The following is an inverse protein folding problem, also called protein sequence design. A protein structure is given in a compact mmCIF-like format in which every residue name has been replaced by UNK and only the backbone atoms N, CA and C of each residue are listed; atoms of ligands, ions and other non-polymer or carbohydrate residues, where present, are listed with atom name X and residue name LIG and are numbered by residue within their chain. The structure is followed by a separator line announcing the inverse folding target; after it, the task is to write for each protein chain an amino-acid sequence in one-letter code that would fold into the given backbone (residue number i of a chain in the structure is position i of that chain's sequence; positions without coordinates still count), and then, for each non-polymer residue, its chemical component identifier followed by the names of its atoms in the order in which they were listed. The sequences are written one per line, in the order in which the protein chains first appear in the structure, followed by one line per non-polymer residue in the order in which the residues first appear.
data_IF_024414915341
#
_entry.id   IF_024414915341
#
_cell.length_a   1.000
_cell.length_b   1.000
_cell.length_c   1.000
_cell.angle_alpha   90.00
_cell.angle_beta   90.00
_cell.angle_gamma   90.00
#
_symmetry.space_group_name_H-M   'P 1'
#
loop_
_entity.id
_entity.type
_entity.pdbx_description
1 polymer ?
#
# COMPACT_ATOMS: atom_id res chain seq x y z
N UNK A 1 3.08 -33.37 -9.88
CA UNK A 1 4.83 -32.49 -10.41
C UNK A 1 4.63 -31.44 -10.77
N UNK A 2 3.84 -31.82 -12.39
CA UNK A 2 4.12 -30.91 -13.26
C UNK A 2 2.61 -29.66 -12.83
N UNK A 3 2.08 -29.98 -12.18
CA UNK A 3 1.10 -28.85 -11.61
C UNK A 3 1.78 -28.18 -10.78
N UNK A 4 3.01 -28.09 -9.73
CA UNK A 4 3.59 -27.09 -8.56
C UNK A 4 4.63 -26.86 -9.65
N UNK A 5 5.36 -27.58 -10.91
CA UNK A 5 6.19 -26.73 -10.96
C UNK A 5 5.54 -25.44 -12.38
N UNK A 6 4.91 -25.77 -12.99
CA UNK A 6 3.65 -25.05 -13.52
C UNK A 6 3.20 -23.77 -12.61
N UNK A 7 2.90 -24.10 -11.30
CA UNK A 7 2.16 -23.08 -10.56
C UNK A 7 3.84 -21.99 -10.11
N UNK A 8 5.24 -22.48 -10.32
CA UNK A 8 5.94 -21.77 -9.77
C UNK A 8 6.46 -21.27 -11.13
N UNK A 9 6.39 -21.52 -12.27
CA UNK A 9 7.22 -20.62 -13.15
C UNK A 9 5.90 -19.23 -13.74
N UNK A 10 4.38 -19.74 -13.24
CA UNK A 10 3.73 -18.78 -13.77
C UNK A 10 2.29 -17.92 -12.71
N UNK A 11 3.53 -17.51 -11.68
CA UNK A 11 2.54 -17.07 -10.45
C UNK A 11 1.52 -15.90 -10.51
N UNK A 12 1.44 -15.71 -11.88
CA UNK A 12 0.66 -14.48 -12.26
C UNK A 12 -0.45 -14.07 -10.67
N UNK A 13 -1.27 -15.09 -10.48
CA UNK A 13 -2.40 -15.57 -8.91
C UNK A 13 -1.28 -14.93 -8.04
N UNK A 14 -0.63 -15.12 -8.10
CA UNK A 14 0.31 -14.20 -6.86
C UNK A 14 0.14 -12.69 -6.57
N UNK A 15 0.05 -12.06 -6.99
CA UNK A 15 0.00 -10.39 -7.27
C UNK A 15 -1.14 -9.87 -8.73
N UNK A 16 -2.24 -9.83 -7.64
CA UNK A 16 -2.77 -8.52 -8.32
C UNK A 16 -4.02 -9.53 -9.41
N UNK A 17 -3.94 -10.83 -8.90
CA UNK A 17 -5.12 -11.96 -9.36
C UNK A 17 -4.89 -11.79 -11.29
N UNK A 18 -5.81 -11.10 -11.99
CA UNK A 18 -6.74 -10.54 -13.11
C UNK A 18 -5.31 -9.51 -13.55
N UNK A 19 -4.63 -8.71 -13.02
CA UNK A 19 -3.59 -7.55 -13.22
C UNK A 19 -2.62 -8.70 -14.19
N UNK A 20 -2.20 -8.46 -15.22
CA UNK A 20 -0.76 -8.78 -15.66
C UNK A 20 0.60 -8.34 -15.04
N UNK A 21 0.94 -8.06 -13.96
CA UNK A 21 2.13 -7.31 -13.22
C UNK A 21 3.09 -8.07 -13.57
N UNK A 22 3.17 -9.02 -13.02
CA UNK A 22 4.58 -10.26 -13.20
C UNK A 22 5.09 -10.51 -14.59
N UNK A 23 4.51 -10.63 -15.41
CA UNK A 23 5.38 -10.44 -16.98
C UNK A 23 5.84 -9.55 -17.24
N UNK A 24 4.78 -7.80 -17.27
CA UNK A 24 5.59 -7.42 -17.42
C UNK A 24 7.05 -6.53 -16.67
N UNK A 25 6.86 -6.60 -15.31
CA UNK A 25 8.32 -6.28 -14.70
C UNK A 25 9.33 -7.38 -14.94
N UNK A 26 9.17 -8.49 -15.45
CA UNK A 26 9.95 -9.51 -15.75
C UNK A 26 10.24 -9.69 -17.50
N UNK A 27 9.65 -9.16 -18.72
CA UNK A 27 9.95 -8.95 -19.94
C UNK A 27 9.47 -7.46 -20.86
N UNK A 28 8.84 -6.83 -20.04
CA UNK A 28 8.71 -5.10 -20.37
C UNK A 28 9.17 -4.44 -20.28
N UNK A 29 9.85 -4.23 -19.00
CA UNK A 29 10.14 -3.10 -18.11
C UNK A 29 11.66 -3.55 -17.69
N UNK A 30 12.18 -4.29 -18.66
CA UNK A 30 13.75 -4.74 -18.03
C UNK A 30 14.64 -3.71 -18.59
N UNK A 31 14.35 -2.78 -19.44
CA UNK A 31 15.08 -1.43 -20.03
C UNK A 31 15.26 -0.48 -19.35
N UNK A 32 14.28 -0.52 -17.77
CA UNK A 32 14.53 0.37 -17.00
C UNK A 32 14.96 -0.30 -15.62
N UNK A 33 15.42 0.77 -14.62
CA UNK A 33 15.84 0.01 -13.62
C UNK A 33 14.81 0.70 -12.42
N UNK A 34 13.80 0.26 -11.92
CA UNK A 34 12.43 0.25 -11.45
C UNK A 34 13.23 1.58 -10.00
N UNK A 35 12.55 2.34 -9.75
CA UNK A 35 12.38 2.96 -8.69
C UNK A 35 11.89 2.92 -7.40
N UNK A 36 10.13 2.84 -7.84
CA UNK A 36 9.25 2.88 -7.13
C UNK A 36 8.14 1.99 -7.23
N UNK A 37 7.70 0.99 -6.63
CA UNK A 37 6.69 0.54 -6.55
C UNK A 37 5.69 0.38 -5.61
N UNK A 38 4.46 0.85 -5.94
CA UNK A 38 2.88 1.59 -4.80
C UNK A 38 2.30 0.55 -5.71
N UNK A 39 1.55 -0.10 -4.41
CA UNK A 39 0.11 -0.74 -5.09
C UNK A 39 -0.97 -0.58 -3.97
N UNK A 40 -2.11 -0.48 -4.15
CA UNK A 40 -3.47 -1.36 -4.02
C UNK A 40 -3.79 -2.94 -3.76
N UNK A 41 -2.29 -3.62 -3.33
CA UNK A 41 -2.90 -5.02 -3.80
C UNK A 41 -4.11 -5.88 -2.93
N UNK A 42 -4.75 -5.21 -2.58
CA UNK A 42 -5.78 -6.20 -1.63
C UNK A 42 -7.39 -5.42 -1.72
N UNK A 43 -8.04 -6.17 -2.36
CA UNK A 43 -9.26 -5.64 -2.88
C UNK A 43 -10.49 -5.88 -1.54
N UNK A 44 -10.14 -6.26 -0.58
CA UNK A 44 -10.64 -6.26 0.73
C UNK A 44 -10.85 -4.81 1.78
N UNK A 45 -9.76 -5.03 1.72
CA UNK A 45 -9.01 -3.64 2.43
C UNK A 45 -9.41 -2.07 1.91
N UNK A 46 -9.44 -2.19 0.20
CA UNK A 46 -9.77 -1.01 -0.29
C UNK A 46 -11.21 -1.34 -0.53
N UNK A 47 -12.11 -2.09 -0.27
CA UNK A 47 -13.47 -1.77 -0.36
C UNK A 47 -13.93 -1.81 1.17
N UNK A 48 -13.07 -1.76 2.21
CA UNK A 48 -13.23 -1.14 3.47
C UNK A 48 -13.31 -0.29 3.84
N UNK A 49 -12.09 0.89 3.45
CA UNK A 49 -11.96 1.64 3.45
C UNK A 49 -12.68 2.45 2.23
N UNK A 50 -13.23 2.61 1.09
CA UNK A 50 -13.60 2.99 0.54
C UNK A 50 -15.53 3.49 1.03
N UNK A 51 -15.59 2.29 1.52
CA UNK A 51 -17.16 2.47 2.16
C UNK A 51 -17.40 3.40 3.18
N UNK A 52 -16.25 3.16 4.06
CA UNK A 52 -15.93 3.93 5.41
C UNK A 52 -15.86 5.15 5.31
N UNK A 53 -15.30 5.72 3.89
CA UNK A 53 -14.83 6.91 3.59
C UNK A 53 -16.38 7.65 2.88
N UNK A 54 -17.03 6.85 1.73
CA UNK A 54 -18.17 7.25 1.37
C UNK A 54 -19.58 7.27 2.37
N UNK A 55 -19.99 6.45 3.08
CA UNK A 55 -20.90 6.49 3.78
C UNK A 55 -20.39 6.78 5.54
N UNK A 56 -19.48 7.03 5.78
CA UNK A 56 -19.01 7.69 7.30
C UNK A 56 -19.47 6.49 8.32
N UNK A 57 -19.30 5.04 7.85
CA UNK A 57 -20.15 4.03 8.43
C UNK A 57 -18.65 3.53 9.44
N UNK A 58 -18.75 2.80 10.42
CA UNK A 58 -17.65 1.75 11.21
C UNK A 58 -16.65 1.06 10.80
N UNK A 59 -15.78 1.26 10.79
CA UNK A 59 -14.90 -0.04 10.46
C UNK A 59 -15.73 -1.95 10.41
N UNK A 60 -16.07 -2.04 11.52
CA UNK A 60 -16.83 -3.40 12.02
C UNK A 60 -18.10 -3.54 11.17
N UNK A 61 -19.08 -2.48 10.85
CA UNK A 61 -20.36 -2.52 10.43
C UNK A 61 -19.37 -2.82 8.43
N UNK A 62 -18.30 -2.36 8.05
CA UNK A 62 -18.24 -2.46 6.77
C UNK A 62 -17.84 -4.25 7.02
N UNK A 63 -17.17 -3.93 7.66
CA UNK A 63 -16.23 -5.36 7.52
C UNK A 63 -17.50 -6.47 7.83
N UNK A 64 -18.57 -6.61 8.47
CA UNK A 64 -19.50 -7.49 8.61
C UNK A 64 -20.30 -7.85 7.23
N UNK A 65 -20.26 -6.20 6.58
CA UNK A 65 -20.85 -5.94 5.33
C UNK A 65 -20.08 -7.06 4.35
N UNK A 66 -18.52 -6.54 4.40
CA UNK A 66 -17.87 -7.22 3.13
C UNK A 66 -17.94 -9.10 3.44
N UNK A 67 -17.99 -9.48 4.36
CA UNK A 67 -17.99 -10.54 5.15
C UNK A 67 -19.49 -11.51 4.41
N UNK A 68 -20.44 -10.81 4.34
CA UNK A 68 -22.10 -10.92 3.71
C UNK A 68 -21.95 -10.82 2.33
N UNK A 69 -20.99 -10.23 1.62
CA UNK A 69 -20.64 -10.15 0.31
C UNK A 69 -20.23 -11.41 -0.18
N UNK A 70 -19.28 -11.91 0.80
CA UNK A 70 -18.03 -12.77 0.52
C UNK A 70 -16.51 -12.22 0.10
N UNK A 71 -16.25 -10.98 0.25
CA UNK A 71 -15.11 -10.40 0.09
C UNK A 71 -14.23 -10.15 1.06
N UNK A 72 -14.02 -10.53 2.11
CA UNK A 72 -13.86 -10.66 3.34
C UNK A 72 -14.45 -12.46 4.04
N UNK A 73 -13.53 -13.30 4.41
CA UNK A 73 -13.15 -14.61 5.19
C UNK A 73 -13.68 -14.39 6.76
N UNK A 74 -13.88 -15.48 7.57
CA UNK A 74 -14.46 -15.40 8.41
C UNK A 74 -13.51 -14.82 9.53
N UNK A 75 -12.34 -15.14 9.14
CA UNK A 75 -10.88 -14.37 10.07
C UNK A 75 -10.07 -13.89 8.75
N UNK A 76 -10.79 -12.93 9.00
CA UNK A 76 -10.10 -11.57 7.96
C UNK A 76 -8.40 -11.37 7.99
N UNK A 77 -7.88 -11.49 9.34
CA UNK A 77 -6.75 -11.00 9.54
C UNK A 77 -5.51 -10.51 8.86
N UNK A 78 -5.49 -11.62 7.52
CA UNK A 78 -4.42 -11.45 6.85
C UNK A 78 -4.77 -10.74 6.07
N UNK A 79 -6.50 -10.00 5.87
CA UNK A 79 -6.53 -9.29 4.40
C UNK A 79 -6.03 -7.44 6.03
N UNK A 80 -6.92 -7.75 6.76
CA UNK A 80 -7.29 -6.21 7.37
C UNK A 80 -5.85 -5.93 8.66
N UNK A 81 -5.53 -6.85 8.19
CA UNK A 81 -3.56 -6.40 9.31
C UNK A 81 -2.75 -6.24 8.00
N UNK A 82 -2.57 -6.29 6.91
CA UNK A 82 -2.31 -5.99 5.57
C UNK A 82 -0.95 -6.83 5.41
N UNK A 83 -1.23 -8.54 6.26
CA UNK A 83 -0.21 -9.42 5.58
C UNK A 83 -0.36 -10.02 4.17
N UNK A 84 -1.74 -9.81 3.32
CA UNK A 84 -1.62 -10.32 2.53
C UNK A 84 -1.01 -8.93 1.09
N UNK A 85 -0.91 -7.83 1.44
CA UNK A 85 -0.15 -6.66 0.79
C UNK A 85 1.38 -6.97 0.94
N UNK A 86 1.38 -7.44 2.35
CA UNK A 86 2.67 -7.42 2.21
C UNK A 86 3.90 -8.18 1.72
N UNK A 87 3.16 -9.18 2.06
CA UNK A 87 3.90 -10.62 1.11
C UNK A 87 3.77 -10.50 -0.66
N UNK A 88 2.82 -9.50 -0.57
CA UNK A 88 2.53 -9.37 -2.48
C UNK A 88 3.81 -8.08 -2.89
N UNK A 89 3.66 -7.26 -1.85
CA UNK A 89 4.75 -6.65 -2.32
C UNK A 89 6.52 -6.99 -2.19
N UNK A 90 6.27 -8.14 -1.05
CA UNK A 90 7.87 -8.19 -1.42
C UNK A 90 8.22 -9.36 -2.53
N UNK A 91 6.79 -9.87 -3.21
CA UNK A 91 7.08 -10.81 -4.69
C UNK A 91 7.99 -9.38 -5.88
N UNK A 92 6.73 -8.31 -5.18
CA UNK A 92 7.22 -7.32 -6.80
C UNK A 92 8.43 -6.79 -6.31
N UNK A 93 9.09 -6.22 -5.49
CA UNK A 93 10.91 -5.78 -4.57
C UNK A 93 11.42 -6.99 -5.10
N UNK A 94 11.34 -8.10 -4.96
CA UNK A 94 12.46 -9.06 -5.56
C UNK A 94 12.18 -9.65 -6.80
N UNK A 95 11.38 -9.13 -7.41
CA UNK A 95 11.34 -9.18 -9.36
C UNK A 95 12.08 -7.97 -9.67
N UNK A 96 11.61 -6.98 -9.01
CA UNK A 96 12.30 -5.19 -9.72
C UNK A 96 13.60 -5.44 -9.48
N UNK A 97 14.05 -6.14 -8.14
CA UNK A 97 15.74 -5.87 -7.85
C UNK A 97 16.27 -7.51 -7.77
N UNK A 98 15.72 -7.88 -8.37
CA UNK A 98 16.57 -9.70 -9.00
C UNK A 98 16.57 -9.82 -7.51
N UNK A 99 16.53 -9.69 -5.95
CA UNK A 99 17.17 -10.69 -5.08
C UNK A 99 15.58 -10.72 -4.00
N UNK A 100 15.85 -11.92 -3.58
CA UNK A 100 14.96 -12.28 -2.44
C UNK A 100 14.30 -11.04 -1.37
N UNK A 101 13.45 -11.05 -1.05
CA UNK A 101 13.03 -9.99 -0.09
C UNK A 101 12.05 -10.92 0.73
N UNK A 102 12.65 -10.67 2.23
CA UNK A 102 11.97 -11.50 3.14
C UNK A 102 10.85 -10.48 3.98
N UNK A 103 9.31 -11.36 3.54
CA UNK A 103 8.23 -10.28 3.93
C UNK A 103 8.46 -10.13 5.32
N UNK A 104 8.61 -10.39 6.07
CA UNK A 104 8.92 -10.63 7.96
C UNK A 104 9.84 -9.21 8.41
N UNK A 105 10.66 -8.62 6.89
CA UNK A 105 11.36 -7.86 7.68
C UNK A 105 10.87 -6.46 7.03
N UNK A 106 9.40 -6.50 6.30
CA UNK A 106 8.74 -5.41 5.79
C UNK A 106 7.59 -4.75 7.24
N UNK A 107 8.10 -3.66 7.32
CA UNK A 107 6.99 -2.68 8.39
C UNK A 107 5.52 -2.84 7.60
N UNK A 108 4.59 -3.76 8.51
CA UNK A 108 3.22 -3.67 8.22
C UNK A 108 2.48 -3.26 9.03
N UNK A 109 1.48 -2.62 8.76
CA UNK A 109 0.10 -2.25 9.68
C UNK A 109 -0.70 -2.16 8.96
N UNK A 110 -2.01 -2.61 9.78
CA UNK A 110 -3.17 -2.63 9.04
C UNK A 110 -4.20 -1.13 9.22
N UNK A 111 -5.34 -1.96 8.46
CA UNK A 111 -6.46 -0.95 8.56
C UNK A 111 -7.39 -0.77 10.15
N UNK A 112 -7.59 -1.78 10.90
CA UNK A 112 -7.91 -1.83 12.27
C UNK A 112 -8.22 -0.96 13.39
N UNK A 113 -7.26 0.13 12.83
CA UNK A 113 -7.40 1.50 13.43
C UNK A 113 -7.42 2.85 13.12
N UNK A 114 -7.94 2.64 11.53
CA UNK A 114 -8.66 3.76 10.77
C UNK A 114 -10.25 3.73 11.35
N UNK A 115 -10.48 5.08 11.88
CA UNK A 115 -11.32 5.32 11.97
C UNK A 115 -12.35 6.16 11.60
N UNK A 116 -13.95 6.70 11.25
CA UNK A 116 -14.89 7.48 10.76
C UNK A 116 -13.56 8.81 11.02
N UNK A 117 -13.42 9.57 11.75
CA UNK A 117 -12.91 10.79 11.81
C UNK A 117 -11.85 10.57 11.38
N UNK A 118 -10.82 9.76 10.80
CA UNK A 118 -9.69 9.86 9.89
C UNK A 118 -9.63 10.56 8.58
N UNK A 119 -11.02 9.96 8.02
CA UNK A 119 -11.88 10.28 7.02
C UNK A 119 -12.10 11.78 6.70
N UNK A 120 -12.88 12.08 8.14
CA UNK A 120 -13.63 13.61 8.04
C UNK A 120 -12.29 14.27 8.18
N UNK A 121 -11.08 14.20 8.70
CA UNK A 121 -9.62 15.31 8.36
C UNK A 121 -9.10 14.63 6.87
N UNK A 122 -9.45 13.63 6.49
CA UNK A 122 -8.30 13.44 4.85
C UNK A 122 -9.61 13.87 4.07
N UNK A 123 -10.74 13.83 4.10
CA UNK A 123 -11.33 14.62 3.25
C UNK A 123 -11.48 16.45 3.02
N UNK A 124 -11.07 16.74 4.55
CA UNK A 124 -11.23 18.53 5.23
C UNK A 124 -9.66 19.03 4.36
N UNK A 125 -9.03 17.60 3.98
CA UNK A 125 -7.24 18.31 3.78
C UNK A 125 -6.88 17.80 2.25
N UNK A 126 -7.98 17.52 1.69
CA UNK A 126 -8.16 16.64 0.12
C UNK A 126 -7.28 15.77 -0.19
N UNK A 127 -7.46 14.63 0.92
CA UNK A 127 -6.90 13.41 1.23
C UNK A 127 -8.31 12.41 0.92
N UNK A 128 -7.35 10.96 0.37
CA UNK A 128 -8.21 9.76 0.58
C UNK A 128 -7.36 8.51 1.22
N UNK A 129 -7.72 7.77 1.99
CA UNK A 129 -7.05 7.00 2.99
C UNK A 129 -6.99 5.27 2.31
N UNK A 130 -5.65 4.96 1.86
CA UNK A 130 -5.86 3.85 1.79
C UNK A 130 -4.99 3.37 2.00
N UNK A 131 -4.56 1.60 2.10
CA UNK A 131 -3.71 0.86 2.48
C UNK A 131 -2.71 0.81 1.19
N UNK A 132 -1.64 1.24 1.23
CA UNK A 132 -0.61 0.82 0.42
C UNK A 132 0.80 0.02 0.77
N UNK A 133 0.95 -0.78 -0.03
CA UNK A 133 2.40 -1.72 -0.10
C UNK A 133 3.49 -1.15 -1.33
N UNK A 134 4.41 -0.28 -0.31
CA UNK A 134 5.44 0.18 -1.53
C UNK A 134 6.83 -0.27 -1.24
N UNK A 135 7.50 0.04 -2.38
CA UNK A 135 8.61 -0.58 -2.56
C UNK A 135 9.21 0.45 -2.79
N UNK A 136 10.67 1.12 -2.66
CA UNK A 136 11.36 2.12 -3.44
C UNK A 136 12.66 2.02 -2.99
N UNK A 137 13.52 2.51 -3.91
CA UNK A 137 15.25 2.61 -4.06
C UNK A 137 15.60 4.05 -3.70
N UNK A 138 16.31 4.22 -2.83
CA UNK A 138 17.02 5.69 -2.43
C UNK A 138 18.33 5.02 -2.35
N UNK A 139 19.25 6.45 -2.64
CA UNK A 139 20.44 5.85 -2.11
C UNK A 139 21.52 4.57 -2.25
N UNK A 140 21.15 3.82 -3.34
CA UNK A 140 21.23 2.12 -3.13
C UNK A 140 20.33 1.38 -2.41
N UNK A 141 20.26 1.50 -1.28
CA UNK A 141 19.21 1.39 -0.25
C UNK A 141 17.01 0.90 -0.82
N UNK A 142 16.95 -0.47 -0.61
CA UNK A 142 15.68 -0.65 -0.74
C UNK A 142 15.01 -0.61 0.84
N UNK A 143 13.73 0.17 0.53
CA UNK A 143 12.95 0.33 1.56
C UNK A 143 11.61 -0.27 0.96
N UNK A 144 10.76 -0.93 1.92
CA UNK A 144 9.53 -1.75 1.57
C UNK A 144 8.49 -1.07 3.28
N UNK A 145 7.15 -0.96 2.65
CA UNK A 145 6.30 -0.57 3.61
C UNK A 145 5.24 -1.16 3.17
N UNK A 146 4.05 -1.45 4.38
CA UNK A 146 2.61 -2.04 4.29
C UNK A 146 1.84 -1.17 5.10
N UNK A 147 1.40 0.22 4.78
CA UNK A 147 0.47 0.61 5.80
C UNK A 147 -0.53 1.61 5.06
N UNK A 148 -1.59 1.99 5.87
CA UNK A 148 -2.66 3.41 5.60
C UNK A 148 -1.44 4.42 5.72
N UNK A 149 -2.44 5.22 4.04
CA UNK A 149 -1.53 6.21 3.88
C UNK A 149 -2.55 7.14 3.42
N UNK A 150 -2.16 8.50 3.82
CA UNK A 150 -3.20 9.71 2.96
C UNK A 150 -2.84 9.85 1.78
N UNK A 151 -3.43 9.88 0.52
CA UNK A 151 -2.87 10.32 -0.75
C UNK A 151 -3.82 11.27 -1.65
N UNK A 152 -3.16 12.49 -2.00
CA UNK A 152 -3.97 13.54 -2.76
C UNK A 152 -4.24 13.03 -3.95
N UNK A 153 -5.51 13.82 -4.97
CA UNK A 153 -5.70 13.46 -6.47
C UNK A 153 -5.02 13.84 -7.22
N UNK A 154 -3.77 13.76 -6.68
CA UNK A 154 -2.84 13.95 -8.14
C UNK A 154 -2.23 13.06 -7.82
N UNK A 155 -1.99 11.63 -6.83
CA UNK A 155 -1.67 10.37 -6.99
C UNK A 155 -2.11 9.74 -8.01
N UNK A 156 -1.16 8.55 -8.84
CA UNK A 156 -2.00 8.02 -9.52
C UNK A 156 -2.85 6.98 -8.90
N UNK A 157 -2.95 6.47 -7.85
CA UNK A 157 -3.83 5.67 -6.90
C UNK A 157 -5.10 6.36 -6.50
N UNK A 158 -5.00 7.12 -6.47
CA UNK A 158 -6.23 8.04 -5.86
C UNK A 158 -7.72 7.72 -5.80
N UNK A 159 -8.30 7.44 -7.28
CA UNK A 159 -9.09 6.93 -7.81
C UNK A 159 -9.80 4.94 -7.78
N UNK A 160 -8.56 4.29 -7.44
CA UNK A 160 -8.30 3.01 -7.66
C UNK A 160 -9.93 3.12 -6.09
N UNK A 161 -10.99 2.80 -5.93
CA UNK A 161 -11.74 1.78 -5.08
C UNK A 161 -12.39 1.01 -5.02
N UNK A 162 -13.36 0.91 -4.30
CA UNK A 162 -14.23 -0.66 -3.85
C UNK A 162 -13.06 -1.86 -3.89
N UNK A 163 -13.71 -3.18 -4.76
CA UNK A 163 -12.43 -3.83 -4.59
C UNK A 163 -11.79 -3.95 -6.09
N UNK A 164 -11.87 -2.73 -6.42
CA UNK A 164 -10.30 -2.92 -7.18
C UNK A 164 -8.68 -2.96 -6.72
N UNK A 165 -8.52 -3.47 -7.82
CA UNK A 165 -6.40 -3.28 -7.25
C UNK A 165 -5.55 -2.06 -8.28
N UNK A 166 -4.63 -1.37 -7.64
CA UNK A 166 -3.85 -1.12 -8.76
C UNK A 166 -2.42 -1.09 -8.29
N UNK A 167 -1.69 -0.94 -9.18
CA UNK A 167 0.01 -1.02 -9.24
C UNK A 167 0.82 -0.35 -9.98
N UNK A 168 1.08 1.48 -9.17
CA UNK A 168 1.80 1.81 -9.82
C UNK A 168 2.74 1.96 -9.95
N UNK A 169 4.13 1.85 -10.95
CA UNK A 169 4.97 1.45 -11.03
C UNK A 169 6.42 2.87 -11.93
N UNK A 170 7.39 3.20 -11.01
CA UNK A 170 8.29 4.38 -11.64
C UNK A 170 9.50 3.82 -12.08
N UNK A 171 10.04 3.55 -13.61
CA UNK A 171 10.93 3.39 -13.54
C UNK A 171 11.75 4.80 -14.49
N UNK A 172 13.40 4.51 -14.69
CA UNK A 172 13.65 5.69 -14.80
C UNK A 172 13.83 6.30 -15.97
N UNK A 173 13.73 5.76 -17.06
CA UNK A 173 13.68 5.51 -18.46
C UNK A 173 12.15 6.00 -18.66
N UNK A 174 11.30 5.06 -18.64
CA UNK A 174 10.02 5.42 -18.98
C UNK A 174 9.01 6.22 -18.06
N UNK A 175 9.53 6.24 -16.85
CA UNK A 175 8.62 7.07 -15.91
C UNK A 175 6.92 6.30 -15.60
N UNK A 176 6.31 6.82 -15.38
CA UNK A 176 5.40 6.25 -15.14
C UNK A 176 4.54 5.41 -15.34
N UNK A 177 4.20 4.33 -15.22
CA UNK A 177 3.56 3.30 -15.33
C UNK A 177 2.02 2.23 -14.34
N UNK A 178 0.88 2.25 -14.74
CA UNK A 178 -0.21 1.99 -13.86
C UNK A 178 -1.02 0.75 -14.78
N UNK A 179 -0.50 -0.12 -13.89
CA UNK A 179 -1.78 -1.47 -14.13
C UNK A 179 -3.00 -1.25 -12.99
N UNK A 180 -4.01 -1.80 -13.41
CA UNK A 180 -5.41 -1.57 -12.99
C UNK A 180 -6.21 -2.46 -13.31
N UNK A 181 -7.25 -3.07 -12.28
CA UNK A 181 -8.19 -4.05 -12.34
C UNK A 181 -8.86 -4.33 -11.38
N UNK A 182 -9.20 -5.83 -12.16
CA UNK A 182 -10.13 -6.31 -10.67
C UNK A 182 -9.08 -7.74 -10.33
N UNK A 183 -8.49 -7.36 -8.98
CA UNK A 183 -6.98 -7.99 -8.40
C UNK A 183 -7.69 -9.27 -7.65
N UNK A 184 -8.98 -9.99 -7.73
CA UNK A 184 -9.49 -10.88 -7.82
C UNK A 184 -10.96 -11.36 -8.10
N UNK A 185 -11.79 -12.29 -8.23
CA UNK A 185 -13.06 -12.81 -8.28
C UNK A 185 -12.40 -13.97 -10.03
N UNK A 186 -13.74 -14.80 -9.39
CA UNK A 186 -13.91 -15.79 -10.70
C UNK A 186 -13.70 -15.61 -12.08
N UNK A 187 -13.99 -14.69 -12.69
CA UNK A 187 -13.52 -14.44 -14.60
C UNK A 187 -12.29 -14.12 -14.39
N UNK A 188 -11.88 -12.66 -13.55
CA UNK A 188 -10.48 -12.54 -13.55
C UNK A 188 -9.45 -13.74 -13.81
N UNK A 189 -9.76 -14.05 -12.32
CA UNK A 189 -8.41 -15.33 -12.39
C UNK A 189 -8.71 -16.03 -13.28
N UNK A 190 -9.82 -16.88 -13.91
CA UNK A 190 -9.95 -17.66 -14.93
C UNK A 190 -9.16 -16.94 -16.09
N UNK A 191 -9.34 -15.97 -16.59
CA UNK A 191 -8.65 -15.30 -17.50
C UNK A 191 -7.52 -14.87 -17.42
N UNK A 192 -6.93 -15.09 -16.38
CA UNK A 192 -5.20 -14.85 -15.99
C UNK A 192 -4.35 -16.42 -16.03
N UNK A 193 -5.45 -17.74 -15.40
CA UNK A 193 -4.85 -18.74 -16.34
C UNK A 193 -4.97 -19.39 -17.35
N UNK A 194 -5.77 -19.09 -18.19
CA UNK A 194 -5.97 -19.23 -19.60
C UNK A 194 -4.60 -18.43 -20.36
N UNK A 195 -4.72 -17.32 -19.92
CA UNK A 195 -3.55 -16.47 -20.04
C UNK A 195 -2.32 -17.07 -20.32
N UNK A 196 -2.01 -17.53 -19.02
CA UNK A 196 -0.83 -18.76 -18.71
C UNK A 196 -0.83 -19.83 -19.52
N UNK A 197 -1.89 -20.57 -19.76
CA UNK A 197 -1.84 -21.94 -20.67
C UNK A 197 -1.78 -21.32 -21.92
N UNK A 198 -2.45 -20.22 -23.04
CA UNK A 198 -2.22 -19.92 -23.77
C UNK A 198 -0.41 -19.33 -24.28
N UNK A 199 -0.19 -19.00 -23.17
CA UNK A 199 1.77 -18.59 -23.07
C UNK A 199 2.38 -19.68 -22.93
N UNK A 200 2.04 -20.83 -22.10
CA UNK A 200 3.09 -22.03 -22.12
C UNK A 200 2.61 -23.03 -24.03
N UNK A 201 1.98 -22.75 -24.56
CA UNK A 201 1.55 -23.30 -25.76
C UNK A 201 2.33 -22.47 -26.60
N UNK A 202 2.18 -20.77 -26.71
CA UNK A 202 3.43 -20.09 -27.43
C UNK A 202 4.76 -20.33 -27.33
N UNK A 203 5.37 -20.93 -25.57
CA UNK A 203 6.54 -21.23 -25.35
C UNK A 203 6.86 -22.81 -25.50
N UNK A 204 6.17 -23.67 -26.21
CA UNK A 204 6.40 -25.07 -26.03
C UNK A 204 7.83 -25.62 -26.14
N UNK A 205 8.00 -26.09 -25.30
CA UNK A 205 9.47 -26.48 -25.41
C UNK A 205 10.69 -25.67 -24.98
N UNK A 206 10.42 -24.61 -24.22
CA UNK A 206 10.69 -23.36 -23.53
C UNK A 206 10.79 -22.86 -21.83
N UNK A 207 11.44 -22.81 -21.22
CA UNK A 207 11.11 -22.38 -20.01
C UNK A 207 11.32 -20.46 -20.21
N UNK A 208 10.75 -19.75 -19.51
CA UNK A 208 10.32 -18.73 -19.80
C UNK A 208 9.97 -18.39 -18.20
N UNK A 209 11.38 -18.37 -17.39
CA UNK A 209 11.78 -18.48 -15.95
C UNK A 209 11.56 -16.87 -15.88
N UNK A 210 10.98 -16.70 -14.63
CA UNK A 210 10.85 -15.53 -13.85
C UNK A 210 11.61 -15.66 -12.26
N UNK A 211 12.58 -15.34 -12.92
CA UNK A 211 14.11 -15.50 -11.54
C UNK A 211 14.13 -14.12 -11.03
N UNK A 212 14.69 -14.32 -9.44
CA UNK A 212 15.19 -13.77 -9.28
C UNK A 212 16.19 -14.38 -8.06
N UNK A 213 17.55 -13.65 -7.94
CA UNK A 213 18.63 -14.61 -7.12
C UNK A 213 18.20 -15.09 -5.19
N UNK A 214 17.89 -16.18 -5.00
CA UNK A 214 18.15 -16.79 -3.51
C UNK A 214 18.80 -16.18 -2.58
N UNK A 215 20.02 -14.93 -3.00
CA UNK A 215 20.19 -14.18 -1.95
C UNK A 215 19.56 -13.32 -2.07
N UNK A 216 19.49 -12.98 -0.23
CA UNK A 216 18.72 -11.61 0.56
C UNK A 216 19.23 -10.49 0.12
N UNK A 217 17.87 -9.56 -0.38
CA UNK A 217 18.01 -8.59 -0.68
C UNK A 217 17.82 -7.42 0.61
N UNK A 218 18.98 -7.08 1.38
CA UNK A 218 18.76 -6.01 2.77
C UNK A 218 18.04 -4.88 2.54
N UNK A 219 16.89 -4.75 3.45
CA UNK A 219 16.02 -3.63 3.52
C UNK A 219 16.87 -2.40 4.26
N UNK A 220 16.89 -1.71 3.84
CA UNK A 220 16.93 -0.19 4.37
C UNK A 220 16.11 -0.30 6.39
N UNK A 221 16.43 0.72 7.04
CA UNK A 221 15.99 0.62 8.15
C UNK A 221 14.69 1.36 7.54
N UNK A 222 13.56 0.87 8.18
CA UNK A 222 12.40 1.66 7.90
C UNK A 222 11.49 3.01 8.55
N UNK A 223 12.81 2.78 9.98
CA UNK A 223 12.34 3.91 10.86
C UNK A 223 13.37 5.10 10.06
N UNK A 224 14.23 4.78 9.16
CA UNK A 224 15.04 6.31 8.17
C UNK A 224 14.47 7.06 7.07
N UNK A 225 13.60 5.83 6.80
CA UNK A 225 12.83 6.43 5.92
C UNK A 225 12.11 8.07 6.23
N UNK A 226 11.86 8.50 5.18
CA UNK A 226 11.50 10.31 5.38
C UNK A 226 10.07 10.26 4.87
N UNK A 227 9.31 10.72 5.90
CA UNK A 227 7.79 11.06 4.95
C UNK A 227 7.28 12.10 6.13
N UNK A 228 6.31 12.82 5.66
CA UNK A 228 5.14 13.42 6.29
C UNK A 228 4.22 13.03 6.91
N UNK A 229 3.46 13.35 8.16
CA UNK A 229 2.54 12.67 8.92
C UNK A 229 1.41 13.40 9.12
N UNK A 230 -0.07 13.05 8.99
CA UNK A 230 -0.84 13.39 9.45
C UNK A 230 -0.52 12.75 10.79
N UNK A 231 -1.33 13.98 11.99
CA UNK A 231 -1.37 13.62 13.06
C UNK A 231 -2.71 13.99 13.61
N UNK A 232 -3.31 13.30 14.52
CA UNK A 232 -4.80 13.56 15.42
C UNK A 232 -4.27 14.25 17.10
N UNK A 233 -4.27 14.87 17.39
CA UNK A 233 -3.67 15.06 18.85
C UNK A 233 -4.69 15.54 19.91
N UNK A 234 -5.06 15.04 20.97
CA UNK A 234 -5.98 15.86 21.82
C UNK A 234 -5.46 17.06 22.43
N UNK A 235 -6.50 17.95 22.62
CA UNK A 235 -6.68 19.45 23.32
C UNK A 235 -7.15 20.07 21.90
N UNK A 236 -6.89 21.60 22.19
CA UNK A 236 -7.30 22.63 21.13
C UNK A 236 -5.88 23.30 20.26
N UNK A 237 -6.40 23.39 19.13
CA UNK A 237 -5.79 23.75 18.65
C UNK A 237 -5.53 25.55 18.84
N UNK A 238 -6.30 26.42 19.91
CA UNK A 238 -5.30 27.61 20.33
C UNK A 238 -4.49 27.13 21.84
N UNK A 239 -3.65 25.87 21.57
CA UNK A 239 -2.63 25.58 22.28
C UNK A 239 -1.67 24.17 21.56
N UNK A 240 -0.84 25.20 20.85
CA UNK A 240 -0.14 24.43 19.99
C UNK A 240 1.27 24.24 20.88
N UNK A 241 1.51 24.97 21.94
CA UNK A 241 3.23 25.31 22.71
C UNK A 241 4.23 23.43 22.71
N UNK A 242 3.07 22.21 23.00
CA UNK A 242 3.34 21.17 22.93
C UNK A 242 3.82 20.65 21.42
N UNK A 243 3.26 20.86 20.54
CA UNK A 243 3.13 20.26 19.44
C UNK A 243 4.06 21.04 18.78
N UNK A 244 4.44 22.40 18.95
CA UNK A 244 5.46 23.13 18.08
C UNK A 244 6.58 23.03 18.80
N UNK A 245 6.83 22.51 19.99
CA UNK A 245 8.17 22.25 20.33
C UNK A 245 8.24 20.81 20.45
N UNK A 246 7.47 20.01 19.87
CA UNK A 246 8.11 18.25 19.68
C UNK A 246 8.16 18.56 17.78
N UNK A 247 7.25 19.16 17.23
CA UNK A 247 7.52 18.89 15.69
C UNK A 247 7.95 20.61 14.74
N UNK A 248 7.83 21.17 15.23
CA UNK A 248 8.65 22.53 15.28
C UNK A 248 6.97 23.33 14.12
N UNK A 249 7.14 24.47 13.15
CA UNK A 249 5.87 24.62 12.57
C UNK A 249 5.11 23.25 12.02
N UNK A 250 3.59 23.71 12.28
CA UNK A 250 2.93 22.57 11.55
C UNK A 250 1.60 23.07 11.08
N UNK A 251 1.23 22.76 10.07
CA UNK A 251 -0.03 22.66 9.59
C UNK A 251 -0.98 22.13 10.27
N UNK A 252 -2.17 22.95 10.65
CA UNK A 252 -3.30 22.93 11.53
C UNK A 252 -3.92 22.32 10.87
N UNK A 253 -5.12 21.61 11.25
CA UNK A 253 -6.63 21.22 10.85
C UNK A 253 -7.82 20.65 11.81
N UNK A 254 -9.23 21.41 11.64
CA UNK A 254 -10.06 20.98 12.57
C UNK A 254 -11.09 20.90 11.84
N UNK A 255 -11.88 20.22 12.39
CA UNK A 255 -13.50 19.58 11.52
C UNK A 255 -14.17 19.54 12.04
N UNK A 256 -15.28 20.20 11.43
CA UNK A 256 -16.60 20.69 12.54
C UNK A 256 -17.49 19.41 13.15
N UNK A 257 -17.94 19.54 14.14
CA UNK A 257 -18.53 18.59 14.98
C UNK A 257 -17.38 17.39 15.62
N UNK A 258 -16.09 17.76 15.51
CA UNK A 258 -14.99 16.92 16.24
C UNK A 258 -14.65 17.71 17.19
N UNK A 259 -14.67 17.85 18.54
CA UNK A 259 -14.49 18.47 19.76
C UNK A 259 -12.81 18.19 20.29
N UNK A 260 -12.25 18.91 21.03
CA UNK A 260 -11.16 17.60 21.93
C UNK A 260 -10.00 17.47 21.58
N UNK A 261 -10.14 17.52 20.27
CA UNK A 261 -8.62 17.00 19.19
C UNK A 261 -8.62 18.14 17.98
N UNK A 262 -7.44 17.98 17.65
CA UNK A 262 -7.53 18.38 16.02
C UNK A 262 -6.46 17.99 15.37
N UNK A 263 -6.30 18.17 14.44
CA UNK A 263 -5.22 17.85 13.32
C UNK A 263 -4.30 18.49 12.84
N UNK A 264 -3.06 18.04 12.83
CA UNK A 264 -1.64 18.40 12.01
C UNK A 264 -0.95 17.16 11.07
N UNK A 265 -0.35 18.28 10.24
CA UNK A 265 0.72 17.40 9.12
C UNK A 265 1.92 17.93 9.23
N UNK A 266 2.64 17.62 9.38
CA UNK A 266 4.21 17.74 9.79
C UNK A 266 4.97 18.05 8.83
N UNK A 267 5.91 18.85 8.90
CA UNK A 267 7.28 19.01 7.83
C UNK A 267 7.67 17.19 7.58
N UNK A 268 8.63 17.26 6.40
CA UNK A 268 9.04 15.80 6.19
C UNK A 268 10.08 15.38 7.37
N UNK A 269 9.95 13.95 7.80
CA UNK A 269 11.14 13.50 9.25
C UNK A 269 10.88 12.46 9.05
N UNK A 270 12.20 11.79 9.35
CA UNK A 270 11.77 10.30 9.59
C UNK A 270 11.20 9.18 10.85
N UNK A 271 10.79 8.26 10.44
CA UNK A 271 9.85 7.74 11.87
C UNK A 271 10.46 7.54 12.62
N UNK A 272 11.90 7.39 12.96
CA UNK A 272 12.53 7.38 14.50
C UNK A 272 12.33 9.17 14.74
N UNK A 273 12.52 10.08 13.97
CA UNK A 273 12.52 11.49 14.68
C UNK A 273 10.76 11.13 14.99
N UNK A 274 10.14 11.10 13.89
CA UNK A 274 8.58 10.70 14.70
C UNK A 274 8.27 10.32 15.70
N UNK A 275 8.87 8.76 15.97
CA UNK A 275 8.06 8.27 17.29
C UNK A 275 8.54 9.20 18.43
N UNK A 276 10.32 9.86 18.33
CA UNK A 276 10.78 10.26 19.68
C UNK A 276 10.07 11.78 20.18
N UNK A 277 9.29 12.86 18.72
CA UNK A 277 8.33 13.54 18.90
C UNK A 277 7.05 13.55 19.42
N UNK A 278 6.51 12.21 18.79
CA UNK A 278 5.17 11.71 19.53
C UNK A 278 5.18 11.06 21.08
N UNK A 279 6.35 11.27 21.66
CA UNK A 279 6.36 10.95 22.94
C UNK A 279 5.91 12.15 23.80
N UNK A 280 6.07 12.74 22.89
CA UNK A 280 6.00 14.66 23.51
C UNK A 280 4.51 15.42 23.67
N UNK A 281 3.16 14.27 22.59
CA UNK A 281 2.43 15.27 22.91
C UNK A 281 1.35 14.09 23.25
N UNK A 282 -0.33 14.16 23.17
CA UNK A 282 -1.22 13.09 23.83
C UNK A 282 -1.60 13.02 22.21
N UNK A 283 -0.65 11.91 21.43
CA UNK A 283 -1.32 11.68 20.18
C UNK A 283 -2.17 10.96 20.18
N UNK A 284 -3.60 10.65 19.33
CA UNK A 284 -4.83 9.69 19.31
C UNK A 284 -4.19 8.60 18.07
N UNK A 285 -3.83 9.37 17.07
CA UNK A 285 -3.84 8.45 15.44
C UNK A 285 -2.25 9.01 14.93
N UNK A 286 -1.84 8.69 14.11
CA UNK A 286 -1.05 8.96 13.01
C UNK A 286 -1.79 7.90 11.51
N UNK A 287 -1.60 8.79 10.58
CA UNK A 287 -1.62 8.49 9.10
C UNK A 287 -0.15 8.75 8.27
N UNK A 288 0.63 8.08 7.61
CA UNK A 288 1.75 8.50 6.37
C UNK A 288 0.75 9.67 5.56
N UNK A 289 1.77 10.35 4.91
CA UNK A 289 1.12 10.99 3.84
C UNK A 289 1.73 10.36 2.66
N UNK A 290 1.81 9.87 1.24
CA UNK A 290 2.38 9.86 -0.04
C UNK A 290 1.97 11.28 -1.00
N UNK A 291 2.87 11.66 -1.38
CA UNK A 291 2.45 13.19 -1.99
C UNK A 291 3.30 12.73 -3.51
N UNK A 292 3.23 11.17 -3.80
CA UNK A 292 4.00 11.19 -5.10
C UNK A 292 2.86 11.68 -6.11
N UNK A 293 3.05 12.24 -7.09
CA UNK A 293 2.84 13.28 -8.40
C UNK A 293 3.23 12.54 -9.38
N UNK A 294 2.19 12.63 -10.21
CA UNK A 294 2.26 11.85 -11.60
C UNK A 294 3.61 13.22 -12.80
#
# INVERSE_FOLDING_TARGET
ALSSAASDVYKRQSVGGGIPIIRPLNQSLTADEITKITGILNGTTNYILTKMSREGISYQEVLKEAQALGYAERNPEADVEGYDACRKIAILTSLAYGSTVKFEEIRTEGITKITTKDFKYAEKLGYVVKLLATSCKENDKVYAITAPFMINSTHPLYNVNDVLNGIYIHGNVIGNVMFFGAGAGKLPTASAVVADVVDCVKHKGKNVMTVWSVEKLELGDADDEVRKFFVRVKGNVSDLSAVNAAFGNVQTVTVDGIDGEFGFITEPMSERAFAEAAKKIDMIHRIRIDETTI
#
